data_IF_181335230103
#
_entry.id   IF_181335230103
#
_cell.length_a   1.000
_cell.length_b   1.000
_cell.length_c   1.000
_cell.angle_alpha   90.00
_cell.angle_beta   90.00
_cell.angle_gamma   90.00
#
_symmetry.space_group_name_H-M   'P 1'
#
loop_
_entity.id
_entity.type
_entity.pdbx_description
1 polymer ?
#
# COMPACT_ATOMS: atom_id res chain seq x y z
N UNK A 1 -5.05 -4.62 7.05
CA UNK A 1 -3.78 -3.92 7.00
C UNK A 1 -2.65 -5.19 6.24
N UNK A 2 -2.14 -4.91 5.36
CA UNK A 2 -0.53 -5.46 4.85
C UNK A 2 0.23 -4.57 5.36
N UNK A 3 1.77 -5.03 5.51
CA UNK A 3 2.51 -4.03 6.19
C UNK A 3 3.78 -5.16 5.46
N UNK A 4 4.82 -4.30 4.65
CA UNK A 4 6.17 -5.11 4.63
C UNK A 4 7.18 -4.26 5.69
N UNK A 5 8.48 -4.89 6.22
CA UNK A 5 8.88 -4.60 7.51
C UNK A 5 10.14 -5.28 7.20
N UNK A 6 11.11 -4.86 8.19
CA UNK A 6 12.36 -5.63 8.32
C UNK A 6 12.57 -6.19 9.41
N UNK A 7 12.96 -7.65 10.19
CA UNK A 7 13.18 -7.68 11.30
C UNK A 7 14.49 -8.36 11.62
N UNK A 8 15.75 -8.14 13.13
CA UNK A 8 16.51 -8.93 13.28
C UNK A 8 16.11 -9.89 13.96
N UNK A 9 15.10 -10.34 13.99
CA UNK A 9 14.74 -11.03 15.58
C UNK A 9 14.46 -10.57 16.79
N UNK A 10 14.35 -9.42 17.29
CA UNK A 10 14.13 -8.84 18.07
C UNK A 10 13.39 -7.30 18.07
N UNK A 11 13.56 -6.90 17.11
CA UNK A 11 13.00 -5.44 16.68
C UNK A 11 12.57 -6.01 15.37
N UNK A 12 11.55 -5.33 15.31
CA UNK A 12 10.66 -5.00 13.96
C UNK A 12 10.04 -3.47 13.46
N UNK A 13 10.89 -3.29 12.32
CA UNK A 13 10.90 -2.15 11.28
C UNK A 13 10.27 -1.86 10.19
N UNK A 14 8.76 -0.87 10.24
CA UNK A 14 7.95 -0.84 9.44
C UNK A 14 8.37 -0.45 8.53
N UNK A 15 8.68 -0.99 6.77
CA UNK A 15 9.07 -0.11 5.95
C UNK A 15 8.23 0.46 4.86
N UNK A 16 6.72 -0.46 4.53
CA UNK A 16 5.62 0.56 3.69
C UNK A 16 4.12 -0.40 4.15
N UNK A 17 3.28 0.37 4.28
CA UNK A 17 1.82 -0.19 4.84
C UNK A 17 0.75 0.01 3.70
N UNK A 18 -0.19 -1.00 3.12
CA UNK A 18 -1.27 -0.59 2.35
C UNK A 18 -2.48 -0.96 3.41
N UNK A 19 -3.56 -0.46 3.11
CA UNK A 19 -4.68 -0.69 3.94
C UNK A 19 -5.60 -1.35 3.00
N UNK A 20 -6.10 -2.03 3.75
CA UNK A 20 -6.20 -3.15 2.96
C UNK A 20 -8.07 -3.29 2.41
N UNK A 21 -9.13 -3.15 1.36
CA UNK A 21 -10.47 -3.57 1.26
C UNK A 21 -10.44 -5.05 0.36
N UNK A 22 -11.53 -5.42 0.08
CA UNK A 22 -11.78 -6.43 -0.60
C UNK A 22 -11.30 -5.82 -2.03
N UNK A 23 -10.92 -6.48 -2.71
CA UNK A 23 -11.00 -6.04 -4.25
C UNK A 23 -12.19 -6.59 -5.30
N UNK A 24 -13.42 -7.27 -5.00
CA UNK A 24 -14.17 -7.66 -5.36
C UNK A 24 -15.49 -6.87 -4.86
N UNK A 25 -16.27 -6.11 -5.87
CA UNK A 25 -16.95 -4.70 -4.84
C UNK A 25 -18.32 -5.50 -4.11
N UNK A 26 -18.71 -6.62 -4.16
CA UNK A 26 -19.69 -7.39 -3.72
C UNK A 26 -19.35 -7.78 -2.60
N UNK A 27 -18.03 -7.65 -1.73
CA UNK A 27 -17.61 -7.91 -0.18
C UNK A 27 -16.96 -6.54 0.46
N UNK A 28 -16.77 -5.52 -0.56
CA UNK A 28 -16.65 -4.20 0.13
C UNK A 28 -17.70 -3.99 1.35
N UNK A 29 -16.99 -3.32 2.19
CA UNK A 29 -17.31 -3.03 3.63
C UNK A 29 -18.47 -1.16 3.37
N UNK A 30 -17.33 -0.61 2.87
CA UNK A 30 -18.10 0.79 1.91
C UNK A 30 -17.37 0.91 0.92
N UNK A 31 -17.96 1.19 0.03
CA UNK A 31 -17.58 1.48 -1.56
C UNK A 31 -17.25 3.10 -1.61
N UNK A 32 -16.33 3.45 -2.60
CA UNK A 32 -15.45 4.62 -2.84
C UNK A 32 -16.71 5.71 -3.38
N UNK A 33 -16.76 6.71 -2.58
CA UNK A 33 -17.74 7.32 -2.94
C UNK A 33 -17.39 8.42 -4.37
N UNK A 34 -18.32 8.68 -4.94
CA UNK A 34 -18.24 9.58 -6.47
C UNK A 34 -17.60 11.07 -6.60
N UNK A 35 -18.18 11.49 -5.34
CA UNK A 35 -17.98 13.19 -4.94
C UNK A 35 -16.21 12.92 -4.49
N UNK A 36 -15.15 12.32 -4.46
CA UNK A 36 -14.67 12.62 -3.66
C UNK A 36 -13.36 13.10 -5.10
N UNK A 37 -12.33 14.14 -4.70
CA UNK A 37 -11.49 14.48 -5.34
C UNK A 37 -10.54 13.13 -5.92
N UNK A 38 -9.90 12.84 -7.41
CA UNK A 38 -9.18 12.29 -6.86
C UNK A 38 -7.53 12.68 -7.22
N UNK A 39 -7.38 14.25 -6.69
CA UNK A 39 -5.71 14.69 -6.21
C UNK A 39 -5.82 14.39 -5.14
N UNK A 40 -6.74 14.00 -3.84
CA UNK A 40 -6.87 13.35 -2.42
C UNK A 40 -5.88 12.83 -2.36
N UNK A 41 -5.24 12.45 -1.10
CA UNK A 41 -4.10 11.37 -0.97
C UNK A 41 -4.93 10.32 -0.60
N UNK A 42 -6.28 10.79 -0.03
CA UNK A 42 -7.36 9.91 0.75
C UNK A 42 -8.06 8.98 -0.57
N UNK A 43 -8.42 9.46 -1.91
CA UNK A 43 -8.74 8.60 -2.94
C UNK A 43 -7.43 7.95 -3.21
N UNK A 44 -6.15 7.94 -3.26
CA UNK A 44 -4.97 7.48 -3.93
C UNK A 44 -4.76 6.03 -2.99
N UNK A 45 -5.07 6.33 -1.65
CA UNK A 45 -5.05 5.25 -0.53
C UNK A 45 -6.44 4.51 -1.08
N UNK A 46 -7.06 4.76 -1.31
CA UNK A 46 -8.59 4.05 -1.64
C UNK A 46 -8.39 3.17 -2.51
N UNK A 47 -7.92 3.27 -3.62
CA UNK A 47 -7.06 2.69 -5.05
C UNK A 47 -6.27 1.79 -4.20
N UNK A 48 -5.49 2.39 -3.91
CA UNK A 48 -4.67 1.11 -3.48
C UNK A 48 -5.07 0.04 -2.53
N UNK A 49 -5.89 0.71 -1.60
CA UNK A 49 -6.65 -0.36 -0.95
C UNK A 49 -7.27 -1.52 -1.60
N UNK A 50 -7.73 -1.18 -2.95
CA UNK A 50 -8.33 -2.23 -3.53
C UNK A 50 -7.64 -2.94 -4.33
N UNK A 51 -6.17 -3.13 -4.50
CA UNK A 51 -5.30 -3.96 -5.38
C UNK A 51 -5.60 -5.45 -5.01
N UNK A 52 -5.68 -6.12 -5.68
CA UNK A 52 -4.93 -7.54 -5.21
C UNK A 52 -3.92 -7.91 -4.40
N UNK A 53 -4.16 -8.78 -3.02
CA UNK A 53 -2.80 -8.49 -1.98
C UNK A 53 -1.47 -8.98 -2.71
N UNK A 54 -1.45 -9.97 -3.86
CA UNK A 54 0.14 -10.53 -4.62
C UNK A 54 0.20 -9.25 -5.20
N UNK A 55 -0.26 -8.17 -5.93
CA UNK A 55 0.00 -7.58 -6.64
C UNK A 55 0.39 -6.30 -5.60
N UNK A 56 -0.44 -6.04 -4.53
CA UNK A 56 0.17 -5.22 -3.72
C UNK A 56 1.19 -5.27 -3.10
N UNK A 57 1.63 -6.57 -3.10
CA UNK A 57 3.04 -6.51 -2.04
C UNK A 57 4.25 -6.66 -3.11
N UNK A 58 4.21 -6.95 -4.48
CA UNK A 58 4.85 -6.19 -5.74
C UNK A 58 4.99 -5.36 -5.88
N UNK A 59 4.12 -4.36 -5.58
CA UNK A 59 4.30 -2.66 -5.71
C UNK A 59 4.88 -2.39 -4.24
N UNK A 60 4.44 -2.71 -3.10
CA UNK A 60 5.46 -2.50 -1.94
C UNK A 60 6.63 -2.95 -2.03
N UNK A 61 7.03 -4.11 -2.65
CA UNK A 61 8.63 -4.24 -3.02
C UNK A 61 9.53 -3.26 -3.92
N UNK A 62 8.72 -3.28 -4.68
CA UNK A 62 9.29 -2.33 -6.51
C UNK A 62 9.35 -0.76 -5.53
N UNK A 63 8.43 -0.12 -4.62
CA UNK A 63 8.73 1.08 -4.09
C UNK A 63 9.85 1.26 -3.16
N UNK A 64 9.96 -0.02 -2.17
CA UNK A 64 10.87 -0.13 -1.04
C UNK A 64 12.22 -0.46 -1.49
N UNK A 65 12.73 -1.10 -3.10
CA UNK A 65 13.82 -1.07 -3.73
C UNK A 65 14.38 0.13 -4.28
N UNK A 66 13.06 0.79 -4.84
CA UNK A 66 13.56 1.88 -5.43
C UNK A 66 13.46 2.99 -4.30
N UNK A 67 13.25 3.55 -3.51
CA UNK A 67 13.54 4.26 -2.09
C UNK A 67 14.92 4.15 -1.72
N UNK A 68 14.88 2.69 -1.34
CA UNK A 68 16.42 2.15 -1.04
C UNK A 68 17.69 2.23 -2.14
N UNK A 69 17.18 2.39 -3.50
CA UNK A 69 18.41 2.47 -4.34
C UNK A 69 18.63 4.00 -5.02
N UNK A 70 17.22 4.31 -4.64
CA UNK A 70 17.68 5.88 -5.12
C UNK A 70 18.45 7.09 -3.92
N UNK A 71 18.30 6.33 -3.34
CA UNK A 71 18.62 7.59 -1.64
C UNK A 71 20.57 7.20 -1.87
N UNK A 72 21.19 6.41 -2.46
CA UNK A 72 22.53 6.23 -2.22
C UNK A 72 22.83 7.05 -3.04
N UNK A 73 22.65 7.59 -4.51
CA UNK A 73 23.54 8.77 -5.21
C UNK A 73 22.72 10.34 -4.58
N UNK A 74 23.80 10.69 -3.33
CA UNK A 74 24.29 11.97 -2.74
C UNK A 74 25.38 11.87 -2.73
#
# INVERSE_FOLDING_TARGET
>A
MLTLGWSDGFSFAPLDFTLMNSAKSKHRLCEMRADLDKRASGYKRRMEAMIPKPDAVVQMLEQALNAFFHGVCI
#
